data_IF_236842740757
#
_entry.id   IF_236842740757
#
_cell.length_a   1.000
_cell.length_b   1.000
_cell.length_c   1.000
_cell.angle_alpha   90.00
_cell.angle_beta   90.00
_cell.angle_gamma   90.00
#
_symmetry.space_group_name_H-M   'P 1'
#
loop_
_entity.id
_entity.type
_entity.pdbx_description
1 polymer ?
#
# COMPACT_ATOMS: atom_id res chain seq x y z
N UNK A 1 0.53 -14.67 42.45
CA UNK A 1 1.38 -13.67 41.33
C UNK A 1 1.52 -14.55 39.88
N UNK A 2 2.50 -15.19 39.71
CA UNK A 2 2.88 -16.08 38.80
C UNK A 2 1.94 -16.53 37.79
N UNK A 3 1.05 -17.76 38.24
CA UNK A 3 0.06 -18.57 37.51
C UNK A 3 -1.18 -17.34 36.79
N UNK A 4 -1.00 -16.35 37.81
CA UNK A 4 -2.27 -15.68 37.02
C UNK A 4 -1.79 -14.96 35.57
N UNK A 5 -0.49 -13.88 35.52
CA UNK A 5 0.08 -13.61 34.30
C UNK A 5 -0.04 -15.38 33.09
N UNK A 6 0.47 -15.93 33.64
CA UNK A 6 0.39 -17.27 32.55
C UNK A 6 -0.80 -17.58 31.78
N UNK A 7 -1.94 -17.23 32.73
CA UNK A 7 -3.46 -17.06 32.56
C UNK A 7 -4.08 -15.88 31.68
N UNK A 8 -3.36 -14.76 31.56
CA UNK A 8 -3.35 -13.32 31.43
C UNK A 8 -2.75 -13.73 29.42
N UNK A 9 -1.36 -14.04 29.62
CA UNK A 9 -0.81 -13.89 28.41
C UNK A 9 -1.30 -14.48 26.84
N UNK A 10 -2.37 -15.97 27.14
CA UNK A 10 -2.98 -16.17 25.70
C UNK A 10 -3.85 -15.43 25.79
N UNK A 11 -4.84 -14.59 26.52
CA UNK A 11 -5.78 -13.94 26.42
C UNK A 11 -5.13 -12.52 25.52
N UNK A 12 -4.15 -12.36 25.87
CA UNK A 12 -4.12 -10.64 25.15
C UNK A 12 -3.61 -11.15 23.63
N UNK A 13 -2.46 -12.17 24.08
CA UNK A 13 -2.44 -12.60 22.80
C UNK A 13 -3.88 -12.80 21.28
N UNK A 14 -4.55 -13.61 22.01
CA UNK A 14 -5.72 -14.29 21.12
C UNK A 14 -6.62 -12.63 20.64
N UNK A 15 -6.16 -11.89 21.77
CA UNK A 15 -7.32 -10.48 21.50
C UNK A 15 -6.29 -9.83 20.43
N UNK A 16 -4.72 -9.31 20.48
CA UNK A 16 -4.25 -8.80 19.34
C UNK A 16 -4.39 -9.46 17.78
N UNK A 17 -4.45 -10.74 17.78
CA UNK A 17 -4.95 -11.92 16.39
C UNK A 17 -5.96 -11.18 16.15
N UNK A 18 -7.05 -11.21 17.25
CA UNK A 18 -8.58 -10.84 16.49
C UNK A 18 -8.54 -9.27 15.84
N UNK A 19 -7.83 -8.39 16.70
CA UNK A 19 -7.78 -7.03 16.00
C UNK A 19 -6.85 -6.89 14.79
N UNK A 20 -5.78 -8.00 14.31
CA UNK A 20 -5.23 -8.03 13.19
C UNK A 20 -5.90 -8.68 12.33
N UNK A 21 -6.82 -9.44 12.05
CA UNK A 21 -7.78 -9.93 11.40
C UNK A 21 -8.60 -9.40 10.81
N UNK A 22 -8.98 -8.28 11.71
CA UNK A 22 -10.22 -7.13 11.37
C UNK A 22 -9.53 -6.37 10.41
N UNK A 23 -8.19 -5.76 10.20
CA UNK A 23 -7.42 -4.85 10.07
C UNK A 23 -7.05 -5.49 8.09
N UNK A 24 -6.84 -6.72 7.85
CA UNK A 24 -6.70 -7.65 6.77
C UNK A 24 -6.90 -7.14 5.79
N UNK A 25 -9.00 -6.46 5.97
CA UNK A 25 -9.38 -6.78 4.44
C UNK A 25 -9.79 -5.44 4.21
N UNK A 26 -9.37 -4.01 4.67
CA UNK A 26 -9.16 -2.85 4.00
C UNK A 26 -7.57 -2.39 3.55
N UNK A 27 -7.94 -1.92 2.61
CA UNK A 27 -6.25 -0.83 2.48
C UNK A 27 -6.16 0.19 3.38
N UNK A 28 -4.79 -0.47 4.19
CA UNK A 28 -4.33 0.94 4.69
C UNK A 28 -4.04 2.38 3.93
N UNK A 29 -3.50 3.08 5.29
CA UNK A 29 -2.90 4.24 4.80
C UNK A 29 -2.00 4.44 3.96
N UNK A 30 -1.25 3.15 4.64
CA UNK A 30 0.33 3.51 3.89
C UNK A 30 0.23 2.90 2.45
N UNK A 31 -0.89 2.10 2.11
CA UNK A 31 -1.25 1.06 0.52
C UNK A 31 -1.92 2.20 -0.42
N UNK A 32 -2.58 3.07 0.71
CA UNK A 32 -3.22 3.84 -0.16
C UNK A 32 -2.44 5.18 -0.61
N UNK A 33 -0.97 5.30 -0.03
CA UNK A 33 -0.27 6.82 -0.38
C UNK A 33 0.57 5.96 -1.34
N UNK A 34 0.62 4.36 -1.25
CA UNK A 34 2.01 3.81 -2.47
C UNK A 34 0.88 3.93 -3.51
N UNK A 35 -0.28 3.35 -3.59
CA UNK A 35 -0.91 4.03 -4.59
C UNK A 35 -1.38 5.33 -5.59
N UNK A 36 -1.26 5.96 -4.68
CA UNK A 36 -1.62 7.36 -5.31
C UNK A 36 -0.14 7.24 -5.58
N UNK A 37 0.97 7.23 -5.23
CA UNK A 37 2.36 8.01 -5.72
C UNK A 37 2.82 6.59 -7.02
N UNK A 38 1.84 5.67 -6.90
CA UNK A 38 2.32 4.73 -8.15
C UNK A 38 1.41 5.07 -9.77
N UNK A 39 0.05 5.85 -9.30
CA UNK A 39 -0.72 6.05 -10.40
C UNK A 39 -0.09 7.70 -10.57
N UNK A 40 0.85 8.13 -10.12
CA UNK A 40 1.08 9.68 -10.22
C UNK A 40 2.31 9.21 -11.33
N UNK A 41 3.42 8.34 -10.70
CA UNK A 41 4.24 7.70 -11.83
C UNK A 41 4.15 7.40 -13.19
N UNK A 42 2.98 6.36 -13.32
CA UNK A 42 2.48 6.47 -14.62
C UNK A 42 1.73 7.10 -15.48
N UNK A 43 1.14 8.19 -14.70
CA UNK A 43 0.61 9.22 -15.42
C UNK A 43 1.63 10.10 -16.20
N UNK A 44 2.46 10.56 -15.39
CA UNK A 44 3.87 11.29 -15.38
C UNK A 44 4.72 10.37 -16.80
N UNK A 45 4.80 9.20 -16.60
CA UNK A 45 5.41 8.31 -17.69
C UNK A 45 4.48 8.43 -18.99
N UNK A 46 3.17 7.95 -18.78
CA UNK A 46 2.26 8.40 -20.13
C UNK A 46 2.83 9.12 -20.72
N UNK A 47 2.69 10.59 -20.29
CA UNK A 47 2.52 11.90 -20.97
C UNK A 47 4.46 12.51 -20.75
N UNK A 48 5.23 11.78 -20.38
CA UNK A 48 6.41 11.81 -21.54
C UNK A 48 6.49 11.11 -22.83
N UNK A 49 5.90 9.37 -22.64
CA UNK A 49 6.19 8.78 -24.05
C UNK A 49 5.28 9.79 -25.19
N UNK A 50 4.07 10.20 -24.76
CA UNK A 50 3.21 10.50 -25.84
C UNK A 50 4.36 11.83 -26.31
N UNK A 51 4.61 12.90 -25.51
CA UNK A 51 5.12 13.98 -25.84
C UNK A 51 6.90 13.78 -26.42
N UNK A 52 7.26 12.47 -26.29
CA UNK A 52 8.97 12.26 -27.31
C UNK A 52 8.06 11.18 -27.96
N UNK A 53 6.83 10.64 -28.79
CA UNK A 53 6.35 10.00 -29.71
C UNK A 53 6.07 11.52 -30.76
N UNK A 54 5.40 12.35 -30.26
CA UNK A 54 5.31 13.31 -30.91
C UNK A 54 6.52 14.19 -31.58
N UNK A 55 7.36 14.42 -30.95
CA UNK A 55 8.76 15.49 -31.10
C UNK A 55 9.89 13.92 -32.28
N UNK A 56 9.68 12.63 -31.84
CA UNK A 56 10.08 11.93 -33.32
C UNK A 56 9.00 11.78 -34.53
N UNK A 57 8.03 11.97 -34.74
CA UNK A 57 7.20 12.47 -35.56
C UNK A 57 7.46 13.78 -36.34
N UNK A 58 7.46 15.06 -35.81
CA UNK A 58 7.82 15.88 -36.20
C UNK A 58 9.42 16.11 -36.48
N UNK A 59 10.32 15.36 -36.08
CA UNK A 59 11.61 15.35 -36.80
C UNK A 59 11.64 13.90 -37.90
N UNK A 60 10.77 13.42 -38.20
CA UNK A 60 10.40 12.53 -39.23
C UNK A 60 10.08 13.01 -40.56
N UNK A 61 9.34 14.02 -40.41
CA UNK A 61 8.73 15.30 -41.57
C UNK A 61 10.13 16.36 -41.96
#
# INVERSE_FOLDING_TARGET
>A
MINFYKRLIPILLSLMLAVAVVGCDKQGPAENAGEAIDNQVEKTQEAIDENAEKARDYIKE
#
